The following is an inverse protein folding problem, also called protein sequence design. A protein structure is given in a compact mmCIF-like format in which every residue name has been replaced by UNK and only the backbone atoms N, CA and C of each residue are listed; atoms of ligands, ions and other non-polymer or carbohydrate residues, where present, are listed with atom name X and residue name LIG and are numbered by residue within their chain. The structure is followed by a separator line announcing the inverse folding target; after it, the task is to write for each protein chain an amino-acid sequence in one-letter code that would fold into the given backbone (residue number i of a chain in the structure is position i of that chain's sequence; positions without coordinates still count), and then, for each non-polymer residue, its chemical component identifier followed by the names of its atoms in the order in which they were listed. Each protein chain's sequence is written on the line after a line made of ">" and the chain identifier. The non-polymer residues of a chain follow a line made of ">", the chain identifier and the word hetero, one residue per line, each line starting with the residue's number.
data_IF_886114290417
#
_entry.id   IF_886114290417
#
_cell.length_a   1.000
_cell.length_b   1.000
_cell.length_c   1.000
_cell.angle_alpha   90.00
_cell.angle_beta   90.00
_cell.angle_gamma   90.00
#
_symmetry.space_group_name_H-M   'P 1'
#
loop_
_entity.id
_entity.type
_entity.pdbx_description
1 polymer ?
#
# COMPACT_ATOMS: atom_id res chain seq x y z
N UNK A 1 36.83 29.81 8.50
CA UNK A 1 35.86 29.10 8.69
C UNK A 1 34.68 30.35 8.65
N UNK A 2 33.80 30.33 7.68
CA UNK A 2 32.16 29.57 7.77
C UNK A 2 31.52 28.80 7.06
N UNK A 3 31.02 27.96 8.11
CA UNK A 3 30.07 26.64 7.42
C UNK A 3 29.06 27.07 6.81
N UNK A 4 28.45 26.65 5.90
CA UNK A 4 26.97 26.67 4.66
C UNK A 4 26.47 26.08 5.91
N UNK A 5 24.96 26.79 5.56
CA UNK A 5 23.87 25.73 6.75
C UNK A 5 23.61 24.52 5.46
N UNK A 6 23.16 23.78 5.97
CA UNK A 6 22.88 22.45 4.99
C UNK A 6 21.60 22.66 5.23
N UNK A 7 20.73 23.02 4.28
CA UNK A 7 19.46 23.45 4.30
C UNK A 7 18.58 22.25 4.44
N UNK A 8 18.29 21.93 5.43
CA UNK A 8 16.89 20.68 5.83
C UNK A 8 15.56 20.95 5.20
N UNK A 9 15.47 20.22 3.99
CA UNK A 9 14.49 20.12 3.40
C UNK A 9 13.26 19.00 4.39
N UNK A 10 13.05 19.46 5.40
CA UNK A 10 12.05 18.98 5.98
C UNK A 10 11.22 19.23 5.17
N UNK A 11 10.35 18.83 4.22
CA UNK A 11 9.01 18.55 3.89
C UNK A 11 8.37 17.74 3.75
N UNK A 12 7.21 17.16 4.14
CA UNK A 12 6.20 16.65 5.38
C UNK A 12 6.52 15.22 4.98
N UNK A 13 7.40 14.47 6.69
CA UNK A 13 7.23 13.23 6.02
C UNK A 13 5.54 12.20 5.88
N UNK A 14 4.77 13.00 6.35
CA UNK A 14 3.32 12.84 5.99
C UNK A 14 2.35 13.08 4.69
N UNK A 15 3.14 13.94 4.18
CA UNK A 15 2.38 14.13 2.61
C UNK A 15 3.43 12.51 1.51
N UNK A 16 4.54 12.37 1.98
CA UNK A 16 5.24 11.12 1.65
C UNK A 16 4.76 9.67 1.68
N UNK A 17 4.43 9.65 2.76
CA UNK A 17 3.84 8.32 3.54
C UNK A 17 2.45 8.31 3.06
N UNK A 18 1.27 9.27 2.88
CA UNK A 18 0.05 9.20 2.22
C UNK A 18 0.39 8.97 1.09
N UNK A 19 1.12 9.55 0.06
CA UNK A 19 1.38 9.52 -1.12
C UNK A 19 2.11 7.95 -1.39
N UNK A 20 3.10 7.26 -0.79
CA UNK A 20 2.81 6.03 -0.73
C UNK A 20 2.25 4.71 -0.21
N UNK A 21 1.00 5.35 0.62
CA UNK A 21 0.00 4.47 1.09
C UNK A 21 -1.02 4.13 -0.22
N UNK A 22 -1.33 5.96 -1.06
CA UNK A 22 -2.10 5.58 -1.93
C UNK A 22 -1.60 4.80 -3.25
N UNK A 23 -0.28 5.01 -3.26
CA UNK A 23 0.41 3.69 -4.37
C UNK A 23 0.09 2.31 -3.97
N UNK A 24 0.29 2.12 -2.63
CA UNK A 24 0.24 0.41 -2.51
C UNK A 24 -1.05 0.49 -2.54
N UNK A 25 -2.22 0.96 -2.36
CA UNK A 25 -3.78 0.78 -2.21
C UNK A 25 -3.73 1.20 -3.92
N UNK A 26 -3.41 1.58 -5.08
CA UNK A 26 -3.45 1.74 -6.12
C UNK A 26 -2.79 -0.13 -6.87
N UNK A 27 -1.82 -0.50 -6.13
CA UNK A 27 -1.41 -1.73 -6.21
C UNK A 27 -2.00 -2.44 -5.94
N UNK A 28 -2.28 -2.83 -5.14
CA UNK A 28 -3.67 -3.94 -4.54
C UNK A 28 -4.57 -4.03 -5.10
N UNK A 29 -5.41 -2.80 -5.46
CA UNK A 29 -6.63 -2.54 -6.87
C UNK A 29 -6.10 -2.98 -7.69
N UNK A 30 -5.02 -2.59 -8.48
CA UNK A 30 -4.78 -3.00 -9.63
C UNK A 30 -3.87 -4.85 -9.83
N UNK A 31 -3.99 -5.45 -8.92
CA UNK A 31 -3.51 -7.09 -8.51
C UNK A 31 -4.75 -7.79 -8.55
N UNK A 32 -5.65 -6.60 -7.57
CA UNK A 32 -7.60 -7.75 -7.60
C UNK A 32 -8.04 -7.65 -8.74
N UNK A 33 -8.31 -6.55 -9.60
CA UNK A 33 -8.83 -6.25 -11.04
C UNK A 33 -7.83 -7.50 -11.95
N UNK A 34 -6.32 -7.62 -11.80
CA UNK A 34 -5.61 -8.77 -12.81
C UNK A 34 -5.96 -10.07 -12.33
N UNK A 35 -6.35 -10.18 -10.77
CA UNK A 35 -6.82 -11.74 -10.46
C UNK A 35 -8.08 -12.03 -11.06
N UNK A 36 -9.00 -11.32 -10.83
CA UNK A 36 -10.23 -11.23 -11.35
C UNK A 36 -10.46 -11.26 -13.08
N UNK A 37 -9.23 -10.78 -13.75
CA UNK A 37 -9.41 -11.03 -15.40
C UNK A 37 -8.92 -12.36 -15.75
N UNK A 38 -7.90 -12.48 -14.73
CA UNK A 38 -7.04 -14.04 -15.36
C UNK A 38 -7.93 -15.33 -14.54
N UNK A 39 -8.72 -15.04 -13.81
CA UNK A 39 -9.91 -16.00 -13.55
C UNK A 39 -10.99 -15.95 -13.85
N UNK A 40 -11.38 -14.53 -15.21
CA UNK A 40 -12.76 -14.59 -16.23
C UNK A 40 -11.57 -15.80 -17.51
N UNK A 41 -10.69 -15.11 -17.88
CA UNK A 41 -9.86 -16.25 -18.37
C UNK A 41 -9.56 -17.68 -18.27
N UNK A 42 -9.58 -17.89 -16.89
CA UNK A 42 -9.58 -19.39 -17.24
C UNK A 42 -10.67 -20.00 -17.24
N UNK A 43 -11.63 -19.61 -16.69
CA UNK A 43 -13.39 -19.94 -16.54
C UNK A 43 -13.74 -19.40 -18.19
N UNK A 44 -13.00 -18.87 -19.05
CA UNK A 44 -13.90 -18.98 -20.49
C UNK A 44 -12.83 -20.19 -21.16
N UNK A 45 -11.57 -20.80 -20.96
CA UNK A 45 -11.05 -21.84 -21.12
C UNK A 45 -9.73 -20.94 -21.93
N UNK A 46 -9.52 -20.23 -21.83
CA UNK A 46 -8.32 -18.99 -22.78
C UNK A 46 -6.74 -19.56 -21.72
N UNK A 47 -6.96 -19.90 -20.34
CA UNK A 47 -6.10 -20.13 -19.64
C UNK A 47 -6.40 -21.50 -18.64
N UNK A 48 -5.33 -22.25 -18.59
CA UNK A 48 -5.05 -23.82 -17.29
C UNK A 48 -4.93 -23.02 -16.18
N UNK A 49 -3.92 -21.61 -16.30
CA UNK A 49 -3.37 -21.15 -14.89
C UNK A 49 -4.02 -20.83 -13.80
N UNK A 50 -5.17 -21.75 -13.66
CA UNK A 50 -6.08 -21.76 -12.03
C UNK A 50 -5.61 -21.64 -11.11
N UNK A 51 -4.09 -22.38 -10.67
CA UNK A 51 -3.00 -22.19 -9.84
C UNK A 51 -2.69 -20.41 -9.83
N UNK A 52 -1.93 -19.75 -10.86
CA UNK A 52 -1.53 -18.61 -10.69
C UNK A 52 -2.42 -17.48 -10.34
N UNK A 53 -3.85 -17.67 -10.88
CA UNK A 53 -5.31 -17.21 -10.09
C UNK A 53 -5.33 -16.88 -9.08
N UNK A 54 -5.24 -18.65 -8.53
CA UNK A 54 -5.77 -18.63 -6.71
C UNK A 54 -4.37 -18.13 -6.32
N UNK A 55 -3.09 -18.28 -6.59
CA UNK A 55 -1.60 -17.70 -6.14
C UNK A 55 -1.72 -16.59 -5.88
N UNK A 56 -2.12 -15.26 -7.11
CA UNK A 56 -2.69 -13.98 -7.42
C UNK A 56 -4.11 -13.98 -6.04
N UNK A 57 -4.48 -14.55 -5.99
CA UNK A 57 -5.85 -14.21 -4.92
C UNK A 57 -5.38 -14.12 -3.34
N UNK A 58 -5.01 -14.92 -3.04
CA UNK A 58 -4.06 -14.96 -1.86
C UNK A 58 -3.10 -14.27 -1.91
N UNK A 59 -2.04 -13.59 -2.48
CA UNK A 59 -1.26 -12.47 -2.46
C UNK A 59 -2.01 -11.15 -2.48
N UNK A 60 -2.88 -10.81 -3.03
CA UNK A 60 -3.75 -9.64 -3.27
C UNK A 60 -4.19 -9.51 -2.21
N UNK A 61 -4.87 -11.03 -1.20
CA UNK A 61 -5.68 -10.39 -0.04
C UNK A 61 -4.51 -10.61 1.29
N UNK A 62 -3.48 -10.85 1.18
CA UNK A 62 -2.44 -10.62 2.16
C UNK A 62 -1.92 -9.38 2.38
N UNK A 63 -1.76 -8.84 0.49
CA UNK A 63 -0.79 -7.79 0.79
C UNK A 63 -2.18 -6.77 1.25
N UNK A 64 -3.56 -6.58 1.38
CA UNK A 64 -4.38 -5.99 1.59
C UNK A 64 -4.39 -5.79 2.87
N UNK A 65 -4.54 -6.89 4.02
CA UNK A 65 -4.18 -7.34 5.32
C UNK A 65 -3.15 -6.43 5.72
N UNK A 66 -1.93 -6.47 5.01
CA UNK A 66 -0.52 -5.80 5.62
C UNK A 66 -1.21 -4.16 5.68
N UNK A 67 -1.75 -3.69 4.35
CA UNK A 67 -1.85 -2.39 3.84
C UNK A 67 -3.16 -1.99 5.14
N UNK A 68 -4.10 -2.29 5.84
CA UNK A 68 -4.73 -2.36 6.79
C UNK A 68 -4.21 -2.20 8.19
N UNK A 69 -3.70 -3.54 8.24
CA UNK A 69 -2.31 -2.60 9.83
C UNK A 69 -1.57 -2.00 9.53
N UNK A 70 -1.07 -0.82 8.52
CA UNK A 70 -0.16 -0.28 8.03
C UNK A 70 -1.03 1.12 8.78
N UNK A 71 -2.25 1.16 8.19
CA UNK A 71 -3.62 2.18 8.10
C UNK A 71 -3.66 2.42 9.53
N UNK A 72 -3.98 1.24 10.16
CA UNK A 72 -4.32 1.47 11.58
C UNK A 72 -3.38 1.62 12.47
N UNK A 73 -1.96 1.52 12.09
CA UNK A 73 -0.64 1.98 12.66
C UNK A 73 -0.33 2.96 12.95
N UNK A 74 -0.77 3.83 11.52
CA UNK A 74 -0.38 5.28 11.10
C UNK A 74 -1.52 6.29 12.15
N UNK A 75 -2.81 5.74 12.16
CA UNK A 75 -3.91 6.15 12.41
C UNK A 75 -3.99 6.23 13.93
N UNK A 76 -3.31 5.29 14.69
CA UNK A 76 -2.83 5.42 16.41
C UNK A 76 -1.63 6.24 16.36
N UNK A 77 -0.62 6.59 15.58
CA UNK A 77 0.40 7.24 15.74
C UNK A 77 0.31 8.75 16.11
N UNK A 78 -0.70 8.89 14.95
CA UNK A 78 -1.26 10.42 14.48
C UNK A 78 -2.05 10.88 15.79
N UNK A 79 -3.05 9.68 16.32
CA UNK A 79 -3.74 10.00 17.64
C UNK A 79 -2.90 10.09 19.09
N UNK A 80 -1.63 9.71 19.17
CA UNK A 80 -0.73 9.41 20.23
C UNK A 80 -0.07 10.94 19.77
N UNK A 81 -0.09 11.45 18.66
CA UNK A 81 1.01 12.98 18.53
C UNK A 81 -0.07 14.17 19.06
N UNK A 82 -1.17 13.58 18.40
CA UNK A 82 -2.48 14.74 18.78
C UNK A 82 -2.79 14.79 20.77
N UNK A 83 -2.65 13.53 21.18
CA UNK A 83 -2.75 13.47 22.64
C UNK A 83 -1.37 13.47 23.09
N UNK A 84 -0.36 14.00 22.72
CA UNK A 84 0.62 14.79 23.28
C UNK A 84 0.42 16.24 23.65
N UNK A 85 -0.66 17.13 24.38
CA UNK A 85 -0.68 18.03 24.39
C UNK A 85 0.90 18.35 25.34
N UNK A 86 1.41 19.69 25.29
CA UNK A 86 2.08 20.31 26.27
C UNK A 86 1.39 20.45 27.47
#
# INVERSE_FOLDING_TARGET
>A
MPAAPVSGHALPASFSFTQSMKDALAGVNQEDSAAAARMADVDSGKSDDLVGAMLASQQANLSFSMLMQVRNKVMGAVDELLKLPV
#
